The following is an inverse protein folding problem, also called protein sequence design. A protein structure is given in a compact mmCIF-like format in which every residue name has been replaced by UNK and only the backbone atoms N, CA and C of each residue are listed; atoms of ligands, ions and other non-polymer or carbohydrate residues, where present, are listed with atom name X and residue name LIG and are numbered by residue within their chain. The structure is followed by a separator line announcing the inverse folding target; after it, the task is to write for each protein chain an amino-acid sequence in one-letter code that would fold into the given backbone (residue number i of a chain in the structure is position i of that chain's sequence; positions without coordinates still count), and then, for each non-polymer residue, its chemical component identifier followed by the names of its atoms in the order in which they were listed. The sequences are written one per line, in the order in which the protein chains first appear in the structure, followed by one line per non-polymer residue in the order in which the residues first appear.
data_IF_326704367929
#
_entry.id   IF_326704367929
#
_cell.length_a   1.000
_cell.length_b   1.000
_cell.length_c   1.000
_cell.angle_alpha   90.00
_cell.angle_beta   90.00
_cell.angle_gamma   90.00
#
_symmetry.space_group_name_H-M   'P 1'
#
loop_
_entity.id
_entity.type
_entity.pdbx_description
1 polymer ?
#
# COMPACT_ATOMS: atom_id res chain seq x y z
N UNK A 1 1.93 -24.02 -6.42
CA UNK A 1 1.41 -23.40 -5.27
C UNK A 1 1.25 -21.97 -5.29
N UNK A 2 0.41 -21.47 -4.98
CA UNK A 2 -0.11 -20.68 -4.43
C UNK A 2 0.25 -19.48 -3.25
N UNK A 3 0.55 -18.95 -3.24
CA UNK A 3 0.90 -17.99 -1.43
C UNK A 3 0.61 -16.72 -1.48
N UNK A 4 0.12 -15.98 -0.84
CA UNK A 4 0.37 -14.96 -0.10
C UNK A 4 0.97 -14.64 1.04
N UNK A 5 2.44 -14.07 1.06
CA UNK A 5 3.10 -14.06 2.28
C UNK A 5 2.85 -12.90 2.94
N UNK A 6 3.30 -13.15 4.49
CA UNK A 6 2.85 -12.40 5.38
C UNK A 6 3.70 -11.28 5.52
N UNK A 7 5.48 -12.20 4.91
CA UNK A 7 6.74 -11.33 5.28
C UNK A 7 7.38 -12.33 3.91
N UNK A 8 8.12 -10.86 3.06
CA UNK A 8 8.71 -11.46 1.91
C UNK A 8 10.03 -12.16 2.04
N UNK A 9 10.88 -12.22 3.22
CA UNK A 9 11.95 -13.03 3.72
C UNK A 9 11.67 -14.16 4.40
N UNK A 10 10.94 -13.96 4.77
CA UNK A 10 10.46 -14.96 5.78
C UNK A 10 10.09 -16.55 5.39
N UNK A 11 9.38 -16.47 4.10
CA UNK A 11 8.67 -16.62 3.29
C UNK A 11 9.83 -17.90 2.60
N UNK A 12 10.76 -17.32 1.89
CA UNK A 12 11.93 -17.67 1.26
C UNK A 12 12.03 -19.29 1.58
N UNK A 13 12.31 -19.59 2.44
CA UNK A 13 12.63 -21.09 3.08
C UNK A 13 11.36 -22.03 2.80
N UNK A 14 10.04 -21.81 2.32
CA UNK A 14 9.10 -22.62 2.57
C UNK A 14 8.99 -22.37 0.59
N UNK A 15 9.30 -21.72 -0.01
CA UNK A 15 9.43 -21.57 -1.37
C UNK A 15 10.40 -22.25 -1.74
N UNK A 16 11.99 -22.09 -1.95
CA UNK A 16 12.96 -23.42 -1.61
C UNK A 16 12.48 -24.85 -1.22
N UNK A 17 12.05 -25.27 -0.52
CA UNK A 17 11.01 -26.40 -0.24
C UNK A 17 10.66 -26.77 -1.46
N UNK A 18 9.28 -25.98 -2.14
CA UNK A 18 8.27 -26.56 -2.81
C UNK A 18 9.43 -26.77 -4.42
N UNK A 19 10.48 -25.58 -4.60
CA UNK A 19 11.22 -25.90 -5.63
C UNK A 19 11.81 -27.02 -5.63
N UNK A 20 12.46 -27.73 -4.71
CA UNK A 20 12.98 -29.09 -4.55
C UNK A 20 12.10 -30.30 -4.95
N UNK A 21 10.75 -29.67 -4.64
CA UNK A 21 10.18 -30.52 -4.79
C UNK A 21 9.09 -30.49 -5.93
N UNK A 22 9.99 -29.79 -7.17
CA UNK A 22 9.22 -29.63 -8.51
C UNK A 22 8.08 -28.73 -8.36
N UNK A 23 7.48 -27.97 -7.67
CA UNK A 23 6.23 -27.62 -7.28
C UNK A 23 6.45 -26.17 -7.48
N UNK A 24 6.22 -25.82 -8.83
CA UNK A 24 5.78 -24.48 -9.52
C UNK A 24 5.00 -23.67 -8.08
N UNK A 25 5.77 -22.57 -7.59
CA UNK A 25 5.39 -21.30 -6.81
C UNK A 25 4.73 -20.15 -8.04
N UNK A 26 3.39 -19.45 -7.40
CA UNK A 26 2.51 -18.08 -7.59
C UNK A 26 2.62 -17.59 -6.41
N UNK A 27 3.03 -16.07 -6.57
CA UNK A 27 3.07 -15.51 -5.08
C UNK A 27 1.79 -14.39 -5.86
N UNK A 28 1.05 -14.05 -4.67
CA UNK A 28 -0.70 -13.46 -4.35
C UNK A 28 -0.03 -11.89 -3.64
N UNK A 29 -0.53 -10.54 -3.95
CA UNK A 29 -0.16 -9.79 -3.69
C UNK A 29 1.20 -9.28 -2.77
N UNK A 30 1.82 -10.73 -2.00
CA UNK A 30 3.13 -9.51 -1.58
C UNK A 30 4.30 -10.25 -2.40
N UNK A 31 5.43 -9.93 -2.63
CA UNK A 31 6.10 -11.35 -3.13
C UNK A 31 7.31 -11.88 -2.26
N UNK A 32 8.00 -12.56 -2.81
CA UNK A 32 8.80 -13.61 -2.07
C UNK A 32 10.77 -12.96 -2.78
N UNK A 33 11.66 -12.50 -1.41
CA UNK A 33 12.45 -12.53 -2.04
C UNK A 33 13.62 -13.90 -2.25
N UNK A 34 13.29 -14.72 -2.28
CA UNK A 34 14.26 -15.96 -2.45
C UNK A 34 13.34 -16.95 -2.95
N UNK A 35 14.12 -17.83 -3.41
CA UNK A 35 13.22 -19.22 -4.09
C UNK A 35 12.81 -18.56 -5.61
N UNK A 36 12.46 -19.53 -6.75
CA UNK A 36 11.83 -19.40 -7.76
C UNK A 36 10.26 -19.27 -7.73
N UNK A 37 9.77 -18.36 -8.27
CA UNK A 37 8.68 -17.87 -8.33
C UNK A 37 8.09 -17.80 -9.70
N UNK A 38 7.14 -18.53 -10.16
CA UNK A 38 7.06 -18.77 -11.78
C UNK A 38 6.03 -17.33 -12.05
N UNK A 39 5.46 -16.52 -11.29
CA UNK A 39 4.71 -15.69 -11.75
C UNK A 39 4.64 -15.03 -10.25
N UNK A 40 4.41 -13.76 -10.50
CA UNK A 40 4.07 -12.89 -9.59
C UNK A 40 2.21 -12.11 -9.59
N UNK A 41 1.63 -11.92 -9.06
CA UNK A 41 0.25 -11.54 -9.36
C UNK A 41 0.04 -10.23 -7.91
N UNK A 42 -0.33 -9.21 -8.61
CA UNK A 42 -0.04 -8.06 -7.05
C UNK A 42 -0.45 -6.73 -8.09
N UNK A 43 -1.11 -6.36 -7.12
CA UNK A 43 -1.40 -4.67 -7.81
C UNK A 43 -0.05 -4.02 -7.74
N UNK A 44 -0.17 -3.26 -8.45
CA UNK A 44 0.93 -2.01 -9.11
C UNK A 44 1.03 -1.11 -7.97
N UNK A 45 2.06 -1.75 -6.73
CA UNK A 45 1.95 -0.85 -5.38
C UNK A 45 3.11 0.38 -5.61
N UNK A 46 4.00 0.41 -7.01
CA UNK A 46 4.89 2.08 -6.72
C UNK A 46 3.81 3.14 -7.72
N UNK A 47 3.21 2.03 -8.51
CA UNK A 47 1.72 3.37 -9.33
C UNK A 47 1.03 3.65 -8.20
N UNK A 48 0.55 3.06 -7.65
CA UNK A 48 -0.15 3.70 -6.22
C UNK A 48 -0.08 4.24 -5.70
N UNK A 49 1.70 3.90 -4.97
CA UNK A 49 2.06 5.28 -4.13
C UNK A 49 2.20 6.85 -4.75
N UNK A 50 2.81 6.43 -5.92
CA UNK A 50 2.90 7.31 -6.87
C UNK A 50 1.20 8.08 -7.05
N UNK A 51 0.24 7.44 -7.08
CA UNK A 51 -1.39 8.13 -7.38
C UNK A 51 -1.68 8.82 -6.18
N UNK A 52 -0.81 8.25 -5.17
CA UNK A 52 -1.34 8.96 -3.91
C UNK A 52 -0.45 10.10 -3.88
N UNK A 53 0.61 10.47 -4.31
CA UNK A 53 1.53 11.73 -4.12
C UNK A 53 0.56 12.49 -5.10
N UNK A 54 -0.11 12.13 -6.34
CA UNK A 54 -0.22 13.10 -7.39
C UNK A 54 -1.32 13.55 -7.19
N UNK A 55 -2.68 12.85 -6.23
CA UNK A 55 -3.74 13.04 -5.72
C UNK A 55 -3.47 14.88 -4.25
N UNK A 56 -2.34 14.09 -3.77
CA UNK A 56 -2.21 14.99 -2.39
C UNK A 56 -1.68 16.56 -3.39
N UNK A 57 -0.59 16.22 -4.56
CA UNK A 57 -0.33 17.62 -4.93
C UNK A 57 -0.69 18.56 -5.67
N UNK A 58 -2.31 17.47 -6.29
CA UNK A 58 -3.56 18.08 -6.99
C UNK A 58 -3.93 18.71 -5.46
N UNK A 59 -4.44 18.77 -4.16
CA UNK A 59 -5.17 18.96 -3.22
C UNK A 59 -4.70 20.16 -2.58
N UNK A 60 -3.18 20.02 -2.42
CA UNK A 60 -2.82 20.86 -1.36
C UNK A 60 -1.53 21.51 -2.37
N UNK A 61 -1.21 21.30 -3.38
CA UNK A 61 -0.26 21.86 -4.16
C UNK A 61 1.33 21.47 -4.20
N UNK A 62 2.33 21.73 -5.05
CA UNK A 62 3.32 21.47 -4.53
C UNK A 62 3.87 22.04 -3.57
N UNK A 63 5.35 21.38 -2.91
CA UNK A 63 6.14 22.01 -2.00
C UNK A 63 5.09 21.58 -0.32
N UNK A 64 4.32 21.11 -0.59
CA UNK A 64 3.18 20.53 0.85
C UNK A 64 4.29 19.80 2.01
N UNK A 65 3.74 20.13 2.85
CA UNK A 65 4.70 19.51 3.88
C UNK A 65 3.47 18.44 4.16
N UNK A 66 4.49 17.20 4.31
CA UNK A 66 3.56 16.12 3.98
C UNK A 66 4.13 14.42 5.29
N UNK A 67 3.50 14.00 5.77
CA UNK A 67 3.91 12.42 6.62
C UNK A 67 3.71 11.72 5.97
N UNK A 68 4.22 10.35 5.91
CA UNK A 68 4.28 9.17 5.62
C UNK A 68 4.03 8.07 6.52
N UNK A 69 2.71 7.00 6.73
CA UNK A 69 2.72 6.31 7.33
C UNK A 69 3.34 5.17 6.88
N UNK A 70 3.92 4.21 7.53
CA UNK A 70 4.79 2.78 6.35
C UNK A 70 4.12 1.75 6.65
N UNK A 71 4.05 0.84 5.88
CA UNK A 71 2.93 -0.55 6.47
C UNK A 71 4.09 -1.27 7.06
N UNK A 72 4.17 -2.63 6.87
CA UNK A 72 4.74 -3.81 7.64
C UNK A 72 6.51 -3.54 6.39
N UNK A 73 7.70 -3.40 7.09
CA UNK A 73 8.82 -3.44 6.75
C UNK A 73 9.56 -4.42 6.16
N UNK A 74 9.25 -6.18 6.31
CA UNK A 74 9.74 -7.18 5.70
C UNK A 74 8.29 -7.55 4.44
N UNK A 75 7.43 -6.40 4.12
CA UNK A 75 6.33 -6.19 3.24
C UNK A 75 7.31 -5.69 1.77
N UNK A 76 7.04 -6.48 0.89
CA UNK A 76 7.09 -5.71 -1.25
C UNK A 76 6.14 -5.12 -1.12
N UNK A 77 4.97 -4.99 -0.30
CA UNK A 77 3.74 -3.73 -0.75
C UNK A 77 4.57 -2.48 0.34
N UNK A 78 4.75 -2.94 1.50
CA UNK A 78 5.06 -1.25 2.29
C UNK A 78 6.61 -0.98 1.11
N UNK A 79 7.43 -1.05 0.93
CA UNK A 79 8.17 -1.05 0.35
C UNK A 79 8.24 -0.37 -1.04
N UNK A 80 7.22 -1.23 -1.86
CA UNK A 80 7.07 -0.01 -2.88
C UNK A 80 5.95 0.49 -3.22
N UNK A 81 5.16 0.43 -2.35
CA UNK A 81 3.74 2.11 -1.67
C UNK A 81 4.74 3.12 -0.98
N UNK A 82 5.96 2.81 -0.48
CA UNK A 82 6.69 3.91 -0.67
C UNK A 82 7.78 4.18 -1.38
N UNK A 83 8.38 3.52 -2.22
CA UNK A 83 9.02 4.00 -3.61
C UNK A 83 8.44 4.66 -4.31
N UNK A 84 7.05 4.00 -4.52
CA UNK A 84 6.07 4.92 -5.55
C UNK A 84 5.85 6.52 -4.99
N UNK A 85 5.22 6.75 -3.48
CA UNK A 85 5.14 7.94 -3.07
C UNK A 85 6.10 8.81 -3.06
N UNK A 86 7.63 8.24 -2.20
CA UNK A 86 8.82 8.92 -2.86
C UNK A 86 9.25 8.91 -4.28
N UNK A 87 8.93 8.58 -5.18
CA UNK A 87 9.03 9.35 -6.45
C UNK A 87 8.29 10.42 -6.58
N UNK A 88 6.88 10.36 -6.60
CA UNK A 88 6.06 11.37 -6.60
C UNK A 88 6.12 12.46 -6.01
N UNK A 89 6.74 12.22 -4.55
CA UNK A 89 7.19 12.83 -3.69
C UNK A 89 8.82 14.55 -4.14
N UNK A 90 9.41 13.80 -4.50
CA UNK A 90 10.10 14.13 -5.01
C UNK A 90 10.00 14.97 -6.46
N UNK A 91 9.06 14.90 -7.31
CA UNK A 91 8.65 15.35 -8.42
C UNK A 91 7.68 16.58 -7.95
N UNK A 92 7.12 16.63 -6.82
CA UNK A 92 6.07 17.25 -6.29
C UNK A 92 6.84 18.61 -5.51
N UNK A 93 7.84 17.92 -5.23
CA UNK A 93 9.01 18.55 -4.09
C UNK A 93 8.58 19.01 -2.49
N UNK A 94 7.53 17.55 -2.09
CA UNK A 94 7.30 17.69 -0.98
C UNK A 94 8.17 17.82 0.11
N UNK A 95 7.70 18.80 0.88
CA UNK A 95 8.67 18.33 2.31
C UNK A 95 8.19 17.37 3.36
N UNK A 96 8.89 16.37 3.06
CA UNK A 96 8.22 14.94 3.93
C UNK A 96 9.46 15.13 4.71
N UNK A 97 7.96 15.36 6.22
CA UNK A 97 8.35 16.29 7.84
C UNK A 97 9.09 14.43 8.16
N UNK A 98 8.20 13.67 7.72
CA UNK A 98 8.80 12.17 8.46
C UNK A 98 7.61 11.38 7.67
N UNK A 99 8.71 10.16 7.75
CA UNK A 99 8.05 8.62 7.36
C UNK A 99 8.38 7.78 8.53
N UNK A 100 7.28 6.60 8.86
CA UNK A 100 7.41 6.33 10.12
C UNK A 100 6.45 4.97 9.45
N UNK A 101 7.11 3.52 10.30
CA UNK A 101 6.28 2.40 10.20
C UNK A 101 5.30 2.65 11.28
N UNK A 102 3.72 2.26 11.12
CA UNK A 102 2.58 1.54 11.52
C UNK A 102 2.11 0.71 11.44
N UNK A 103 2.94 -0.24 10.61
CA UNK A 103 2.68 -2.19 10.41
C UNK A 103 1.07 -2.34 10.16
N UNK A 104 0.51 -1.41 9.41
CA UNK A 104 -0.61 -1.47 8.63
C UNK A 104 -1.54 -2.13 9.57
N UNK A 105 -1.56 -1.24 10.93
CA UNK A 105 -2.52 -1.57 12.31
C UNK A 105 -3.10 0.23 12.57
N UNK A 106 -4.13 -0.05 12.68
CA UNK A 106 -5.28 1.28 13.12
C UNK A 106 -4.84 1.74 14.10
N UNK A 107 -4.68 1.22 15.26
CA UNK A 107 -3.98 1.74 16.37
C UNK A 107 -2.56 2.09 16.47
N UNK A 108 -1.62 1.55 15.97
CA UNK A 108 -0.13 1.97 15.50
C UNK A 108 -0.46 2.86 15.08
N UNK A 109 -1.28 3.43 13.89
CA UNK A 109 -1.75 4.12 12.94
C UNK A 109 -1.45 5.67 13.83
N UNK A 110 -2.87 5.48 14.65
CA UNK A 110 -3.09 6.37 15.87
C UNK A 110 -2.35 7.11 16.56
N UNK A 111 -1.50 6.21 17.34
CA UNK A 111 -0.24 6.42 17.88
C UNK A 111 0.98 7.28 17.06
N UNK A 112 1.17 6.66 16.25
CA UNK A 112 2.31 7.36 15.36
C UNK A 112 1.70 8.89 15.15
N UNK A 113 1.00 8.41 14.82
CA UNK A 113 0.05 9.96 14.13
C UNK A 113 0.24 11.05 15.34
N UNK A 114 0.19 10.65 16.54
CA UNK A 114 -0.23 11.66 17.60
C UNK A 114 0.99 12.32 18.05
N UNK A 115 2.27 11.30 18.05
CA UNK A 115 3.30 11.72 18.33
C UNK A 115 3.83 12.76 17.44
N UNK A 116 3.67 12.45 16.07
CA UNK A 116 4.21 13.16 14.59
C UNK A 116 3.40 14.61 14.83
N UNK A 117 2.16 14.56 15.48
CA UNK A 117 1.83 15.75 15.52
C UNK A 117 2.48 16.70 16.45
N UNK A 118 2.61 16.18 17.52
CA UNK A 118 3.31 16.97 18.39
C UNK A 118 4.87 17.61 17.74
N UNK A 119 5.54 16.69 16.92
CA UNK A 119 6.92 16.99 16.67
C UNK A 119 6.53 18.02 15.40
N UNK A 120 5.52 17.80 14.41
CA UNK A 120 5.24 18.35 13.18
C UNK A 120 3.63 19.21 12.71
N UNK A 121 3.44 19.98 13.95
CA UNK A 121 2.27 20.86 14.13
C UNK A 121 1.70 21.11 12.80
N UNK A 122 2.94 21.61 11.58
CA UNK A 122 2.40 22.43 10.30
C UNK A 122 2.42 21.26 9.54
N UNK A 123 1.93 19.95 9.37
CA UNK A 123 1.50 18.96 8.37
C UNK A 123 0.04 19.52 8.03
N UNK A 124 0.45 19.22 6.12
CA UNK A 124 -1.01 20.03 5.73
C UNK A 124 -1.51 18.51 4.93
N UNK A 125 -0.98 17.19 4.73
CA UNK A 125 -1.31 15.90 4.45
C UNK A 125 -0.26 14.62 4.95
N UNK A 126 -1.26 13.33 5.01
CA UNK A 126 -0.66 12.23 5.45
C UNK A 126 -1.21 11.59 4.50
N UNK A 127 0.33 10.35 3.95
CA UNK A 127 -0.20 9.67 3.16
C UNK A 127 0.07 7.93 3.91
N UNK A 128 -0.94 7.21 3.83
CA UNK A 128 -0.52 5.97 4.88
C UNK A 128 -0.96 4.66 3.96
N UNK A 129 -0.16 4.38 4.05
CA UNK A 129 0.25 3.16 2.95
C UNK A 129 -1.15 2.02 2.87
N UNK A 130 -2.03 1.90 4.28
CA UNK A 130 -3.09 1.42 4.11
C UNK A 130 -4.37 2.22 4.71
N UNK A 131 -5.62 1.81 4.51
CA UNK A 131 -6.81 2.39 5.09
C UNK A 131 -6.80 2.32 6.77
N UNK A 132 -6.18 0.82 7.35
CA UNK A 132 -6.63 1.08 8.79
C UNK A 132 -5.72 1.90 9.60
N UNK A 133 -4.12 2.30 8.83
CA UNK A 133 -3.35 3.49 9.56
C UNK A 133 -3.89 4.64 8.88
N UNK A 134 -4.75 5.07 7.62
CA UNK A 134 -5.24 6.26 7.66
C UNK A 134 -6.03 6.35 8.69
N UNK A 135 -7.33 5.71 8.75
CA UNK A 135 -8.24 5.61 9.85
C UNK A 135 -7.70 6.14 11.04
N UNK A 136 -6.72 5.28 11.89
CA UNK A 136 -6.01 5.49 13.24
C UNK A 136 -5.54 7.01 12.78
N UNK A 137 -4.98 7.64 11.88
CA UNK A 137 -4.31 9.31 11.68
C UNK A 137 -5.21 10.02 11.79
N UNK A 138 -6.54 10.03 10.83
CA UNK A 138 -7.84 10.71 10.98
C UNK A 138 -8.22 10.67 12.77
N UNK A 139 -8.28 9.65 13.20
CA UNK A 139 -8.71 9.80 14.42
C UNK A 139 -7.65 10.59 15.29
N UNK A 140 -6.35 10.45 15.14
CA UNK A 140 -5.51 11.24 16.04
C UNK A 140 -5.51 12.72 15.64
N UNK A 141 -5.68 13.40 14.03
CA UNK A 141 -6.12 14.60 13.60
C UNK A 141 -7.24 15.19 14.19
N UNK A 142 -8.76 14.42 14.12
CA UNK A 142 -9.72 14.69 15.17
C UNK A 142 -9.62 14.91 16.42
N UNK A 143 -8.88 14.05 16.97
CA UNK A 143 -8.51 14.76 18.89
C UNK A 143 -7.70 15.71 18.95
N UNK A 144 -7.04 16.01 17.75
CA UNK A 144 -6.30 17.21 17.97
C UNK A 144 -6.86 18.58 16.61
N UNK A 145 -7.94 18.63 16.94
CA UNK A 145 -8.54 19.64 16.10
C UNK A 145 -8.33 19.98 15.15
N UNK A 146 -7.20 18.92 14.21
CA UNK A 146 -6.58 19.29 12.97
C UNK A 146 -7.53 18.67 11.55
N UNK A 147 -8.66 19.28 11.56
CA UNK A 147 -9.64 18.48 10.10
C UNK A 147 -9.30 19.35 8.60
N UNK A 148 -8.31 20.30 9.15
CA UNK A 148 -7.46 20.33 7.49
C UNK A 148 -6.63 19.85 6.90
N UNK A 149 -5.97 18.80 7.74
CA UNK A 149 -5.06 18.24 6.95
C UNK A 149 -5.39 16.62 6.37
N UNK A 150 -5.01 17.13 4.83
CA UNK A 150 -5.85 15.86 4.00
C UNK A 150 -4.85 14.30 4.40
N UNK A 151 -5.60 13.60 4.46
CA UNK A 151 -5.14 11.85 4.88
C UNK A 151 -5.63 11.13 3.42
N UNK A 152 -4.89 10.53 3.00
CA UNK A 152 -4.91 9.67 1.93
C UNK A 152 -4.73 7.94 2.16
N UNK A 153 -5.43 7.33 1.77
CA UNK A 153 -5.44 5.61 2.25
C UNK A 153 -4.89 4.86 1.03
N UNK A 154 -5.17 3.87 1.21
CA UNK A 154 -4.63 2.79 0.57
C UNK A 154 -5.47 1.00 0.70
N UNK A 155 -5.77 1.08 0.03
CA UNK A 155 -6.41 -0.70 -0.12
C UNK A 155 -8.00 -0.84 -0.51
N UNK A 156 -8.96 0.57 -0.51
CA UNK A 156 -9.95 0.60 -0.48
C UNK A 156 -11.39 0.02 -0.01
N UNK A 157 -10.99 -0.13 1.50
CA UNK A 157 -11.34 -1.38 2.78
C UNK A 157 -13.30 -0.53 2.85
N UNK A 158 -13.98 -1.06 2.88
CA UNK A 158 -15.52 -0.39 3.00
C UNK A 158 -15.46 0.69 3.98
N UNK A 159 -14.41 0.21 5.20
CA UNK A 159 -14.36 1.75 6.17
C UNK A 159 -13.70 3.01 5.71
N UNK A 160 -12.40 2.58 4.84
CA UNK A 160 -11.62 3.45 3.90
C UNK A 160 -12.50 4.32 3.18
N UNK A 161 -13.78 3.76 2.33
CA UNK A 161 -14.56 3.97 1.10
C UNK A 161 -15.69 4.98 2.11
N UNK A 162 -16.07 4.55 2.94
CA UNK A 162 -17.15 5.05 3.46
C UNK A 162 -16.35 6.23 4.22
N UNK A 163 -15.08 6.44 4.54
CA UNK A 163 -14.86 7.78 5.06
C UNK A 163 -14.67 8.57 3.81
N UNK A 164 -13.62 8.03 3.12
CA UNK A 164 -13.88 9.03 1.76
C UNK A 164 -15.72 10.03 1.18
N UNK A 165 -16.30 9.33 1.71
CA UNK A 165 -17.57 9.28 1.17
C UNK A 165 -18.09 10.27 1.92
N UNK A 166 -17.74 10.09 3.31
CA UNK A 166 -18.35 11.08 4.39
C UNK A 166 -17.57 12.20 4.59
N UNK A 167 -16.18 12.23 3.27
CA UNK A 167 -15.38 13.64 3.69
C UNK A 167 -14.40 14.06 4.54
N UNK A 168 -14.29 12.51 5.32
CA UNK A 168 -13.33 12.29 6.26
C UNK A 168 -11.65 12.05 6.24
N UNK A 169 -11.75 10.94 4.98
CA UNK A 169 -10.55 11.01 4.10
C UNK A 169 -10.94 11.86 2.46
N UNK A 170 -9.53 12.08 2.39
CA UNK A 170 -9.34 12.31 1.14
C UNK A 170 -9.59 12.35 -0.18
N UNK A 171 -8.81 10.63 0.07
CA UNK A 171 -9.24 9.59 -1.04
C UNK A 171 -8.54 8.44 -1.05
N UNK A 172 -8.91 7.05 -1.14
CA UNK A 172 -8.11 5.61 -0.99
C UNK A 172 -7.64 4.85 -2.11
N UNK A 173 -6.51 4.30 -2.17
CA UNK A 173 -6.51 4.14 -3.82
C UNK A 173 -6.87 2.37 -4.02
N UNK A 174 -7.85 2.07 -4.00
CA UNK A 174 -8.42 0.71 -4.01
C UNK A 174 -7.92 -0.04 -4.86
N UNK A 175 -7.43 -1.35 -4.29
CA UNK A 175 -7.02 -2.46 -4.88
C UNK A 175 -8.45 -3.45 -5.41
N UNK A 176 -7.62 -4.70 -6.08
CA UNK A 176 -9.09 -5.17 -6.37
C UNK A 176 -8.37 -7.15 -6.15
N UNK A 177 -8.62 -7.18 -5.07
CA UNK A 177 -8.09 -8.28 -4.54
C UNK A 177 -9.14 -9.99 -5.08
N UNK A 178 -9.82 -9.49 -5.26
CA UNK A 178 -10.85 -10.28 -6.05
C UNK A 178 -10.30 -10.87 -7.39
N UNK A 179 -9.83 -9.89 -8.21
CA UNK A 179 -9.54 -9.80 -9.59
C UNK A 179 -7.27 -10.61 -9.17
N UNK A 180 -6.79 -10.18 -8.06
CA UNK A 180 -6.07 -10.66 -7.79
C UNK A 180 -5.71 -12.32 -7.74
N UNK A 181 -7.05 -12.71 -7.15
CA UNK A 181 -7.10 -14.41 -6.85
C UNK A 181 -7.83 -14.78 -8.11
N UNK A 182 -8.77 -13.82 -8.87
CA UNK A 182 -9.07 -14.70 -10.19
C UNK A 182 -8.09 -15.32 -11.11
N UNK A 183 -6.86 -13.73 -11.13
CA UNK A 183 -5.78 -13.99 -12.16
C UNK A 183 -4.62 -14.82 -11.69
N UNK A 184 -4.52 -14.89 -10.21
CA UNK A 184 -3.63 -16.04 -9.74
C UNK A 184 -4.13 -17.74 -10.20
N UNK A 185 -5.44 -17.38 -10.30
CA UNK A 185 -6.15 -19.16 -10.29
C UNK A 185 -5.91 -19.48 -11.94
N UNK A 186 -6.09 -18.54 -12.73
CA UNK A 186 -5.78 -18.80 -14.05
C UNK A 186 -4.48 -18.82 -14.47
N UNK A 187 -3.55 -18.21 -13.32
CA UNK A 187 -1.71 -18.26 -14.34
C UNK A 187 -1.27 -19.90 -13.43
N UNK A 188 -2.26 -20.12 -12.65
CA UNK A 188 -1.87 -21.85 -12.08
C UNK A 188 -2.31 -23.02 -13.24
N UNK A 189 -4.10 -22.56 -13.56
CA UNK A 189 -4.07 -23.39 -14.90
C UNK A 189 -3.32 -23.97 -15.86
N UNK A 190 -2.50 -22.02 -16.32
CA UNK A 190 -2.16 -22.23 -17.68
C UNK A 190 -0.34 -22.46 -17.22
N UNK A 191 0.23 -22.54 -16.30
CA UNK A 191 1.35 -23.25 -15.44
C UNK A 191 1.07 -24.93 -15.55
N UNK A 192 0.26 -25.36 -14.95
CA UNK A 192 -0.06 -26.86 -14.73
C UNK A 192 -0.39 -27.36 -16.28
N UNK A 193 -0.64 -26.63 -17.37
CA UNK A 193 -0.72 -26.74 -18.93
C UNK A 193 0.49 -26.77 -19.37
N UNK A 194 1.31 -26.14 -18.89
CA UNK A 194 3.15 -26.53 -19.55
C UNK A 194 3.22 -25.35 -20.59
N UNK A 195 2.22 -23.68 -20.07
CA UNK A 195 2.05 -22.57 -20.65
C UNK A 195 2.75 -21.54 -20.18
N UNK A 196 3.53 -21.24 -21.48
CA UNK A 196 4.34 -19.55 -20.75
C UNK A 196 3.78 -18.54 -20.29
N UNK A 197 3.73 -18.12 -18.88
CA UNK A 197 3.07 -17.37 -18.63
C UNK A 197 4.23 -16.24 -18.04
N UNK A 198 3.73 -14.86 -18.15
CA UNK A 198 4.48 -13.54 -17.41
C UNK A 198 4.80 -13.61 -15.96
N UNK A 199 6.12 -13.45 -15.76
CA UNK A 199 6.80 -13.50 -14.44
C UNK A 199 6.69 -11.99 -13.54
N UNK A 200 5.42 -11.26 -13.72
CA UNK A 200 4.55 -10.16 -13.07
C UNK A 200 3.60 -9.81 -13.79
N UNK A 201 2.72 -10.04 -13.24
CA UNK A 201 0.81 -9.33 -13.43
C UNK A 201 0.61 -8.59 -12.72
N UNK A 202 0.74 -7.30 -13.20
CA UNK A 202 -0.30 -6.62 -12.59
C UNK A 202 -1.60 -6.31 -12.34
N UNK A 203 -2.26 -6.13 -11.28
CA UNK A 203 -3.34 -5.87 -11.13
C UNK A 203 -4.09 -4.44 -11.00
N UNK A 204 -5.27 -3.49 -11.87
CA UNK A 204 -5.18 -1.88 -12.36
C UNK A 204 -5.42 -1.58 -10.70
N UNK A 205 -5.35 -0.47 -10.12
CA UNK A 205 -5.86 0.11 -9.20
C UNK A 205 -6.63 1.28 -9.19
N UNK A 206 -7.34 1.38 -8.61
CA UNK A 206 -8.27 2.78 -8.66
C UNK A 206 -8.42 4.12 -7.59
N UNK A 207 -8.32 5.24 -8.00
CA UNK A 207 -8.45 6.45 -7.09
C UNK A 207 -9.59 6.37 -6.44
N UNK A 208 -10.41 6.34 -5.24
CA UNK A 208 -11.37 6.56 -4.96
C UNK A 208 -11.36 8.23 -4.31
N UNK A 209 -12.47 8.73 -4.45
CA UNK A 209 -12.79 10.29 -4.46
C UNK A 209 -14.18 10.19 -4.21
N UNK A 210 -13.91 11.64 -2.77
CA UNK A 210 -15.86 11.81 -3.00
C UNK A 210 -16.61 12.42 -4.09
N UNK A 211 -17.99 11.67 -4.49
CA UNK A 211 -18.20 12.54 -5.79
C UNK A 211 -18.69 13.77 -5.23
#
# INVERSE_FOLDING_TARGET
MLINPTDSDAVGNSILMANKANIPVITLDRAANKGEVVSHVASDNRMGGKMAADYIAQKTGSESKVIQLEGISGTSAARERGEGFNTGAKEHKFNLLASQPADFDRTKGLNVMQNLLTAHPAVQAVFAQNDEMALGALRALQTAGRTDVLVVGFDGTNDGIKAVEGGKLGATIAQRPDQIGIVGVQIADKVLKGEKVDSTVPVELELVVKQ
#
